data_IF_757357812693
#
_entry.id   IF_757357812693
#
_cell.length_a   1.000
_cell.length_b   1.000
_cell.length_c   1.000
_cell.angle_alpha   90.00
_cell.angle_beta   90.00
_cell.angle_gamma   90.00
#
_symmetry.space_group_name_H-M   'P 1'
#
loop_
_entity.id
_entity.type
_entity.pdbx_description
1 polymer ?
#
# COMPACT_ATOMS: atom_id res chain seq x y z
N UNK A 1 54.07 30.84 22.46
CA UNK A 1 53.06 30.10 23.49
C UNK A 1 53.40 28.52 23.41
N UNK A 2 54.06 27.85 24.02
CA UNK A 2 54.17 26.44 23.65
C UNK A 2 52.87 25.69 23.95
N UNK A 3 52.06 25.15 23.35
CA UNK A 3 51.12 24.13 23.55
C UNK A 3 51.70 22.58 24.31
N UNK A 4 51.03 22.76 25.48
CA UNK A 4 51.27 22.28 26.35
C UNK A 4 51.28 20.58 26.27
N UNK A 5 51.50 19.80 24.94
CA UNK A 5 51.21 18.38 24.52
C UNK A 5 51.21 17.67 25.89
N UNK A 6 51.84 17.87 26.28
CA UNK A 6 51.88 16.97 27.99
C UNK A 6 50.06 16.49 28.60
N UNK A 7 50.03 17.88 28.88
CA UNK A 7 48.47 18.51 29.65
C UNK A 7 47.37 17.74 28.69
N UNK A 8 47.63 17.76 27.49
CA UNK A 8 46.61 16.89 26.35
C UNK A 8 46.73 15.42 26.41
N UNK A 9 48.02 14.71 26.55
CA UNK A 9 48.19 13.27 26.83
C UNK A 9 47.84 12.78 28.05
N UNK A 10 48.00 13.89 29.14
CA UNK A 10 47.37 13.59 30.57
C UNK A 10 45.68 13.84 30.45
N UNK A 11 44.90 14.71 29.94
CA UNK A 11 44.15 14.61 29.25
C UNK A 11 43.28 13.43 28.81
N UNK A 12 44.10 12.94 27.84
CA UNK A 12 43.36 11.85 26.87
C UNK A 12 43.51 10.61 28.03
N UNK A 13 44.55 10.58 28.42
CA UNK A 13 44.81 8.73 29.96
C UNK A 13 43.67 8.85 30.58
N UNK A 14 43.33 10.62 31.27
CA UNK A 14 41.90 10.35 32.18
C UNK A 14 40.43 10.32 31.32
N UNK A 15 40.31 10.34 30.44
CA UNK A 15 38.92 10.20 29.53
C UNK A 15 38.74 8.60 29.00
N UNK A 16 39.38 7.76 28.68
CA UNK A 16 39.45 6.63 28.86
C UNK A 16 39.63 5.19 29.86
N UNK A 17 38.50 5.29 30.58
CA UNK A 17 38.14 4.26 31.83
C UNK A 17 37.58 3.24 31.16
N UNK A 18 37.90 2.71 29.70
CA UNK A 18 36.99 1.60 29.08
C UNK A 18 38.39 0.59 29.42
N UNK A 19 37.97 -0.80 29.45
CA UNK A 19 39.02 -1.97 29.38
C UNK A 19 39.24 -1.96 27.63
N UNK A 20 40.38 -2.24 27.46
CA UNK A 20 41.48 -2.40 26.02
C UNK A 20 41.32 -3.41 26.29
N UNK A 21 40.44 -3.82 24.81
CA UNK A 21 40.25 -5.13 23.97
C UNK A 21 41.12 -5.23 23.07
N UNK A 22 41.67 -6.17 22.43
CA UNK A 22 42.78 -6.73 21.68
C UNK A 22 41.79 -6.98 20.08
N UNK A 23 40.64 -6.88 20.00
CA UNK A 23 39.73 -6.72 19.34
C UNK A 23 38.45 -6.14 19.13
N UNK A 24 37.71 -5.57 18.14
CA UNK A 24 36.86 -4.73 17.99
C UNK A 24 36.05 -5.30 17.02
N UNK A 25 34.87 -4.35 16.38
CA UNK A 25 33.95 -4.62 15.76
C UNK A 25 34.39 -5.18 14.52
N UNK A 26 35.64 -4.50 13.98
CA UNK A 26 36.39 -5.34 12.85
C UNK A 26 36.57 -6.76 12.46
N UNK A 27 36.81 -7.35 13.67
CA UNK A 27 37.03 -8.66 13.79
C UNK A 27 36.12 -9.38 14.19
N UNK A 28 35.15 -9.13 14.72
CA UNK A 28 33.94 -9.82 14.80
C UNK A 28 33.31 -10.40 13.32
N UNK A 29 33.08 -12.12 13.33
CA UNK A 29 32.59 -12.69 12.12
C UNK A 29 31.24 -12.29 11.83
N UNK A 30 30.50 -12.25 10.49
CA UNK A 30 29.31 -11.44 9.62
C UNK A 30 28.04 -12.17 10.69
N UNK A 31 28.70 -13.51 10.89
CA UNK A 31 27.45 -14.08 11.78
C UNK A 31 27.05 -13.62 13.32
N UNK A 32 28.02 -12.94 13.50
CA UNK A 32 27.78 -12.38 14.80
C UNK A 32 27.04 -10.72 14.68
N UNK A 33 28.19 -10.41 13.49
CA UNK A 33 26.95 -8.86 13.46
C UNK A 33 25.79 -8.84 12.95
N UNK A 34 25.15 -10.03 12.18
CA UNK A 34 23.96 -9.80 12.08
C UNK A 34 22.93 -10.19 13.23
N UNK A 35 23.63 -11.43 14.33
CA UNK A 35 23.09 -11.34 15.50
C UNK A 35 22.51 -9.87 16.22
N UNK A 36 23.97 -9.30 16.32
CA UNK A 36 23.64 -7.65 16.98
C UNK A 36 22.63 -7.03 15.56
N UNK A 37 22.72 -6.52 14.45
CA UNK A 37 22.13 -5.88 13.83
C UNK A 37 20.47 -6.45 14.10
N UNK A 38 20.45 -7.71 13.81
CA UNK A 38 19.28 -8.07 14.38
C UNK A 38 18.16 -7.37 15.51
N UNK A 39 19.11 -7.35 16.48
CA UNK A 39 18.39 -6.07 17.60
C UNK A 39 18.36 -5.20 17.36
N UNK A 40 18.86 -4.43 16.56
CA UNK A 40 18.97 -3.04 16.40
C UNK A 40 17.67 -2.14 15.52
N UNK A 41 17.39 -1.08 16.03
CA UNK A 41 16.67 -0.18 15.53
C UNK A 41 16.70 0.38 14.42
N UNK A 42 15.77 0.94 13.71
CA UNK A 42 15.99 1.58 12.66
C UNK A 42 16.70 2.07 12.16
N UNK A 43 17.23 3.22 13.03
CA UNK A 43 17.61 4.52 12.94
C UNK A 43 19.28 4.21 13.69
N UNK A 44 19.48 3.04 14.22
CA UNK A 44 21.02 1.92 14.74
C UNK A 44 21.46 1.49 13.51
N UNK A 45 20.49 1.31 12.84
CA UNK A 45 20.71 0.43 11.68
C UNK A 45 21.34 1.02 10.69
N UNK A 46 20.47 2.51 10.39
CA UNK A 46 21.24 3.30 9.73
C UNK A 46 22.16 4.11 9.67
N UNK A 47 22.99 4.12 10.81
CA UNK A 47 23.72 4.52 11.59
C UNK A 47 25.19 3.35 10.93
N UNK A 48 24.98 2.25 11.13
CA UNK A 48 25.83 1.14 10.69
C UNK A 48 25.98 0.98 9.17
N UNK A 49 24.70 1.34 8.29
CA UNK A 49 24.88 1.61 7.08
C UNK A 49 25.67 2.40 6.67
N UNK A 50 25.69 3.17 7.12
CA UNK A 50 26.70 5.02 7.03
C UNK A 50 28.39 4.54 7.28
N UNK A 51 29.02 3.37 7.98
CA UNK A 51 30.44 3.34 8.34
C UNK A 51 31.34 2.31 7.39
N UNK A 52 30.70 1.75 6.97
CA UNK A 52 31.41 0.46 5.64
C UNK A 52 30.35 0.03 4.76
N UNK A 53 31.36 -0.24 3.92
CA UNK A 53 30.62 -1.03 2.46
C UNK A 53 30.19 -2.53 2.69
N UNK A 54 30.92 -3.75 4.09
CA UNK A 54 30.38 -4.70 3.90
C UNK A 54 29.37 -4.66 5.45
N UNK A 55 29.31 -3.40 6.49
CA UNK A 55 27.98 -3.14 7.22
C UNK A 55 26.86 -2.99 6.52
N UNK A 56 27.03 -1.84 5.34
CA UNK A 56 26.02 -1.49 4.42
C UNK A 56 25.29 -3.01 4.05
N UNK A 57 26.10 -4.13 3.58
CA UNK A 57 25.60 -4.91 2.75
C UNK A 57 25.40 -6.13 3.92
N UNK A 58 25.48 -5.83 5.03
CA UNK A 58 24.63 -7.29 6.59
C UNK A 58 23.79 -6.15 6.71
N UNK A 59 23.40 -5.08 7.17
CA UNK A 59 21.99 -4.42 7.24
C UNK A 59 21.00 -4.43 6.14
N UNK A 60 21.69 -4.57 5.11
CA UNK A 60 20.71 -4.06 3.84
C UNK A 60 19.68 -5.82 3.57
N UNK A 61 20.90 -6.62 4.44
CA UNK A 61 20.50 -8.00 4.04
C UNK A 61 18.96 -8.46 5.12
N UNK A 62 19.08 -7.94 6.16
CA UNK A 62 18.32 -8.05 7.49
C UNK A 62 17.11 -7.33 7.13
N UNK A 63 15.93 -7.91 7.46
CA UNK A 63 14.69 -7.40 7.05
C UNK A 63 13.75 -7.50 8.69
N UNK A 64 12.73 -6.28 8.51
CA UNK A 64 12.54 -5.48 9.82
C UNK A 64 10.94 -5.45 9.26
N UNK A 65 10.09 -5.89 10.35
CA UNK A 65 8.52 -5.87 10.31
C UNK A 65 8.22 -4.42 10.75
N UNK A 66 7.58 -3.78 10.22
CA UNK A 66 6.60 -2.83 10.43
C UNK A 66 5.33 -2.94 10.05
N UNK A 67 4.21 -2.38 11.19
CA UNK A 67 2.69 -2.67 10.99
C UNK A 67 2.53 -1.68 9.87
N UNK A 68 2.79 -0.21 10.29
CA UNK A 68 2.20 0.63 9.81
C UNK A 68 3.48 1.56 9.36
N UNK A 69 3.48 1.68 7.70
CA UNK A 69 4.18 3.08 6.98
C UNK A 69 3.57 3.99 6.52
N UNK A 70 3.49 5.13 6.36
CA UNK A 70 3.25 6.37 5.84
C UNK A 70 4.06 6.74 5.17
N UNK A 71 4.13 7.08 4.09
CA UNK A 71 4.69 8.39 3.29
C UNK A 71 4.15 9.48 2.33
N UNK A 72 4.40 10.54 2.95
CA UNK A 72 3.88 11.59 2.03
C UNK A 72 5.49 12.40 1.32
N UNK A 73 4.68 12.54 0.03
CA UNK A 73 5.71 13.60 -0.52
C UNK A 73 5.01 14.92 -1.28
N UNK A 74 5.89 15.46 -1.19
CA UNK A 74 5.36 16.79 -1.90
C UNK A 74 6.15 17.39 -2.21
N UNK A 75 6.10 18.57 -3.26
CA UNK A 75 7.29 19.54 -4.01
C UNK A 75 7.93 19.95 -2.89
N UNK A 76 7.84 20.38 -1.72
CA UNK A 76 8.36 21.29 -0.14
C UNK A 76 9.35 19.81 0.78
N UNK A 77 8.96 18.74 0.87
CA UNK A 77 9.23 18.58 1.66
C UNK A 77 8.76 16.65 1.13
N UNK A 78 9.57 15.29 1.99
CA UNK A 78 8.87 14.24 1.66
C UNK A 78 9.47 13.57 3.69
N UNK A 79 8.30 12.83 3.92
CA UNK A 79 7.78 12.84 5.35
C UNK A 79 7.69 11.65 5.31
N UNK A 80 8.57 10.25 6.22
CA UNK A 80 8.27 9.18 6.36
C UNK A 80 7.85 8.75 7.62
N UNK A 81 6.21 7.88 8.27
CA UNK A 81 6.14 7.34 9.90
C UNK A 81 6.20 6.41 9.60
N UNK A 82 6.71 5.55 10.34
CA UNK A 82 6.41 4.08 10.58
C UNK A 82 6.44 3.68 12.00
N UNK A 83 6.11 2.92 11.99
CA UNK A 83 5.11 2.22 13.44
C UNK A 83 5.96 1.26 13.26
N UNK A 84 5.99 0.71 14.63
CA UNK A 84 6.83 -0.69 14.73
C UNK A 84 5.44 -1.52 15.52
N UNK A 85 5.43 -3.00 15.00
CA UNK A 85 4.17 -3.74 15.63
C UNK A 85 4.13 -3.77 17.00
N UNK A 86 5.12 -3.34 17.87
CA UNK A 86 5.29 -3.39 19.41
C UNK A 86 5.61 -2.61 20.01
N UNK A 87 5.90 -0.75 19.75
CA UNK A 87 6.04 0.06 20.19
C UNK A 87 5.67 1.29 19.46
N UNK A 88 4.73 2.27 20.30
CA UNK A 88 4.28 3.39 20.03
C UNK A 88 5.21 4.54 19.35
N UNK A 89 6.49 4.49 19.42
CA UNK A 89 7.14 5.65 18.71
C UNK A 89 7.65 5.02 17.25
N UNK A 90 6.94 6.38 16.71
CA UNK A 90 7.34 6.75 15.64
C UNK A 90 8.84 6.75 15.34
N UNK A 91 9.17 5.91 14.62
CA UNK A 91 10.65 5.78 13.83
C UNK A 91 10.36 6.27 12.24
N UNK A 92 10.55 7.31 12.52
CA UNK A 92 11.58 8.69 11.24
C UNK A 92 10.88 9.87 10.99
N UNK A 93 11.11 11.01 10.45
CA UNK A 93 11.02 12.32 10.75
C UNK A 93 11.30 12.87 8.97
N UNK A 94 10.16 13.95 9.02
CA UNK A 94 10.66 14.58 8.13
C UNK A 94 12.05 15.10 7.24
N UNK A 95 12.14 15.48 6.26
CA UNK A 95 13.10 15.55 5.26
C UNK A 95 12.64 17.03 4.39
N UNK A 96 13.52 17.86 4.88
CA UNK A 96 13.11 19.68 3.89
C UNK A 96 14.02 19.56 2.51
N UNK A 97 14.99 18.48 2.34
CA UNK A 97 15.39 17.93 1.00
C UNK A 97 14.62 16.94 0.77
N UNK A 98 14.21 16.83 -0.11
CA UNK A 98 13.23 16.29 -0.87
C UNK A 98 13.98 14.80 -1.71
N UNK A 99 15.17 14.84 -2.23
CA UNK A 99 16.34 13.94 -2.90
C UNK A 99 17.03 13.21 -1.68
N UNK A 100 17.23 13.83 -0.61
CA UNK A 100 17.78 13.00 0.33
C UNK A 100 16.46 12.06 0.67
N UNK A 101 15.30 12.64 0.91
CA UNK A 101 14.22 11.63 1.39
C UNK A 101 14.27 10.62 0.83
N UNK A 102 14.37 10.93 -0.77
CA UNK A 102 13.91 9.21 -1.93
C UNK A 102 15.30 8.32 -1.51
N UNK A 103 16.19 9.20 -1.41
CA UNK A 103 17.53 7.67 -0.74
C UNK A 103 17.48 6.92 0.10
N UNK A 104 16.59 7.65 1.00
CA UNK A 104 16.42 7.29 2.47
C UNK A 104 15.07 6.30 2.07
N UNK A 105 14.11 6.57 1.45
CA UNK A 105 13.02 5.63 1.27
C UNK A 105 13.33 4.44 0.69
N UNK A 106 13.93 4.78 -0.38
CA UNK A 106 14.84 3.36 -1.13
C UNK A 106 15.75 2.32 -0.04
N UNK A 107 16.35 2.93 0.46
CA UNK A 107 16.46 1.68 1.71
C UNK A 107 15.57 1.73 2.39
N UNK A 108 14.28 2.44 3.07
CA UNK A 108 13.13 1.98 4.09
C UNK A 108 12.89 0.84 2.78
N UNK A 109 12.13 1.01 1.73
CA UNK A 109 11.62 -0.13 0.84
C UNK A 109 12.59 -1.69 0.72
N UNK A 110 13.90 -1.24 0.75
CA UNK A 110 14.88 -2.38 0.82
C UNK A 110 14.86 -3.30 1.87
N UNK A 111 14.86 -2.64 3.11
CA UNK A 111 14.75 -3.62 4.43
C UNK A 111 13.75 -3.84 5.29
N UNK A 112 12.34 -3.00 5.00
CA UNK A 112 11.46 -2.65 5.67
C UNK A 112 10.36 -4.20 4.72
N UNK A 113 9.63 -4.55 5.34
CA UNK A 113 8.34 -5.57 5.09
C UNK A 113 7.27 -4.92 5.95
N UNK A 114 6.12 -4.49 5.37
CA UNK A 114 5.12 -3.92 5.82
C UNK A 114 3.71 -4.52 6.21
N UNK A 115 3.11 -4.70 7.03
CA UNK A 115 1.70 -4.94 7.04
C UNK A 115 0.55 -3.87 6.20
N UNK A 116 0.75 -2.62 7.02
CA UNK A 116 0.10 -1.85 5.90
C UNK A 116 0.84 -0.42 5.79
N UNK A 117 0.65 -0.22 4.30
CA UNK A 117 1.45 0.95 3.37
C UNK A 117 1.05 2.00 2.60
N UNK A 118 0.34 3.30 3.50
CA UNK A 118 0.15 4.36 2.88
C UNK A 118 1.37 4.97 1.90
N UNK A 119 0.98 5.15 0.77
CA UNK A 119 1.47 6.74 0.24
C UNK A 119 0.86 7.43 -0.22
N UNK A 120 1.01 8.69 -0.29
CA UNK A 120 0.53 9.85 -0.76
C UNK A 120 1.59 10.39 -1.44
N UNK A 121 1.97 10.84 -2.50
CA UNK A 121 2.41 12.01 -3.73
C UNK A 121 1.70 12.90 -4.49
N UNK A 122 1.74 13.68 -3.78
CA UNK A 122 1.43 14.95 -4.82
C UNK A 122 2.31 16.77 -5.49
N UNK A 123 2.08 16.64 -6.38
CA UNK A 123 2.65 17.52 -7.17
C UNK A 123 4.32 17.56 -6.87
N UNK A 124 4.39 16.50 -7.64
CA UNK A 124 6.01 16.47 -8.06
C UNK A 124 6.30 15.60 -8.88
N UNK A 125 6.75 16.11 -10.05
CA UNK A 125 6.78 15.32 -11.59
C UNK A 125 7.87 14.32 -11.85
N UNK A 126 9.19 14.78 -10.74
CA UNK A 126 10.07 13.53 -10.51
C UNK A 126 9.78 12.34 -10.15
N UNK A 127 8.88 11.94 -9.41
CA UNK A 127 8.20 10.89 -8.65
C UNK A 127 8.51 10.16 -9.42
N UNK A 128 8.04 9.98 -10.66
CA UNK A 128 7.98 8.59 -10.99
C UNK A 128 9.65 8.66 -11.30
N UNK A 129 10.34 8.81 -12.20
CA UNK A 129 11.70 8.97 -12.32
C UNK A 129 12.42 7.87 -10.83
N UNK A 130 12.30 8.52 -9.71
CA UNK A 130 12.83 8.58 -8.47
C UNK A 130 12.31 7.00 -8.05
N UNK A 131 11.05 6.58 -8.32
CA UNK A 131 10.44 5.33 -7.76
C UNK A 131 11.21 4.03 -8.84
N UNK A 132 11.49 4.95 -9.87
CA UNK A 132 11.65 3.82 -11.15
C UNK A 132 13.17 3.28 -10.56
N UNK A 133 14.12 4.22 -10.20
CA UNK A 133 15.48 4.16 -10.21
C UNK A 133 15.58 3.15 -9.02
N UNK A 134 14.82 3.14 -8.46
CA UNK A 134 14.47 1.96 -7.31
C UNK A 134 14.58 0.30 -7.88
N UNK A 135 15.68 -0.19 -8.05
CA UNK A 135 15.83 -1.66 -8.52
C UNK A 135 15.34 -2.74 -8.03
N UNK A 136 15.16 -2.35 -6.69
CA UNK A 136 14.45 -3.67 -5.47
C UNK A 136 13.30 -3.67 -5.78
N UNK A 137 12.72 -4.83 -5.08
CA UNK A 137 11.14 -4.52 -4.60
C UNK A 137 10.69 -4.45 -3.63
N UNK A 138 9.67 -3.53 -2.97
CA UNK A 138 8.76 -3.03 -2.10
C UNK A 138 7.58 -4.34 -1.39
N UNK A 139 7.72 -4.92 0.16
CA UNK A 139 7.26 -5.62 0.57
C UNK A 139 6.37 -5.33 1.52
N UNK A 140 5.13 -5.12 0.50
CA UNK A 140 3.73 -4.66 2.28
C UNK A 140 2.61 -5.70 1.32
N UNK A 141 1.56 -6.10 2.98
CA UNK A 141 0.49 -6.99 2.34
C UNK A 141 -0.77 -5.88 1.87
N UNK A 142 -0.90 -4.91 2.59
CA UNK A 142 -2.10 -3.89 2.32
C UNK A 142 -1.19 -2.76 2.09
N UNK A 143 -1.69 -2.79 0.79
CA UNK A 143 -1.38 -0.74 0.27
C UNK A 143 -2.53 0.15 -0.28
N UNK A 144 -2.17 1.86 0.38
CA UNK A 144 -2.89 2.14 0.35
C UNK A 144 -2.30 3.45 -0.97
N UNK A 145 -2.97 3.66 -1.49
CA UNK A 145 -2.58 5.15 -2.43
C UNK A 145 -3.90 6.60 -2.36
N UNK A 146 -3.43 7.31 -1.63
CA UNK A 146 -3.94 8.41 -1.57
C UNK A 146 -3.42 9.51 -2.27
N UNK A 147 -4.18 11.02 -3.04
CA UNK A 147 -4.05 11.69 -3.79
C UNK A 147 -2.69 11.31 -4.70
N UNK A 148 -2.58 10.03 -5.06
CA UNK A 148 -1.72 9.88 -6.81
C UNK A 148 -2.60 9.72 -7.62
N UNK A 149 -1.05 9.82 -8.53
CA UNK A 149 -2.09 9.41 -10.36
C UNK A 149 -1.37 8.27 -10.92
N UNK A 150 -1.39 7.65 -11.84
CA UNK A 150 -0.89 7.08 -12.25
C UNK A 150 0.94 6.75 -12.67
N UNK A 151 1.36 7.86 -12.44
CA UNK A 151 2.81 7.83 -12.70
C UNK A 151 3.37 7.81 -11.42
N UNK A 152 2.15 7.27 -10.36
CA UNK A 152 2.97 6.84 -8.88
C UNK A 152 2.88 5.26 -9.03
N UNK A 153 1.39 5.13 -9.00
CA UNK A 153 0.50 3.92 -8.50
C UNK A 153 1.47 3.14 -9.23
N UNK A 154 1.49 3.57 -10.75
CA UNK A 154 1.77 2.19 -11.54
C UNK A 154 3.27 1.72 -11.28
N UNK A 155 4.30 2.46 -11.19
CA UNK A 155 5.32 2.22 -10.88
C UNK A 155 5.48 1.45 -9.63
N UNK A 156 4.75 2.02 -8.44
CA UNK A 156 5.14 1.33 -7.14
C UNK A 156 4.13 -0.21 -6.83
N UNK A 157 3.01 -0.20 -7.74
CA UNK A 157 2.62 -1.70 -8.10
C UNK A 157 3.28 -2.72 -8.73
N UNK A 158 4.14 -2.05 -10.07
CA UNK A 158 5.04 -3.14 -10.69
C UNK A 158 6.00 -3.53 -9.68
N UNK A 159 6.88 -2.48 -8.63
CA UNK A 159 7.81 -2.90 -8.19
C UNK A 159 7.45 -3.55 -6.61
N UNK A 160 6.20 -4.12 -6.09
CA UNK A 160 5.90 -5.08 -5.23
C UNK A 160 6.22 -6.22 -5.50
N UNK A 161 6.64 -7.20 -4.09
CA UNK A 161 6.51 -8.40 -3.83
C UNK A 161 5.36 -9.12 -4.18
N UNK A 162 5.28 -10.79 -4.42
CA UNK A 162 3.81 -11.40 -4.32
C UNK A 162 2.64 -11.32 -2.53
N UNK A 163 3.65 -10.29 -2.06
CA UNK A 163 3.20 -10.40 -0.04
C UNK A 163 1.56 -9.57 -0.39
N UNK A 164 1.18 -8.93 -1.45
CA UNK A 164 -0.25 -7.90 -1.71
C UNK A 164 -1.68 -8.99 -1.24
N UNK A 165 -2.07 -8.82 -0.25
CA UNK A 165 -2.95 -9.00 0.53
C UNK A 165 -4.29 -8.23 -0.21
N UNK A 166 -3.72 -7.15 -0.47
CA UNK A 166 -4.44 -6.02 -0.45
C UNK A 166 -4.09 -4.34 -1.02
N UNK A 167 -5.04 -3.80 -2.29
CA UNK A 167 -4.96 -2.22 -2.94
C UNK A 167 -5.91 -1.64 -2.76
N UNK A 168 -5.90 -0.25 -2.05
CA UNK A 168 -6.63 0.91 -2.08
C UNK A 168 -6.21 1.81 -2.86
N UNK A 169 -6.89 2.55 -3.80
CA UNK A 169 -6.40 3.42 -4.41
C UNK A 169 -7.14 5.07 -4.35
N UNK A 170 -7.38 5.54 -3.76
CA UNK A 170 -7.89 7.01 -3.76
C UNK A 170 -7.70 7.68 -4.96
N UNK A 171 -8.90 7.48 -6.53
CA UNK A 171 -8.95 7.61 -7.46
C UNK A 171 -9.24 9.67 -7.47
N UNK A 172 -9.24 10.44 -6.58
CA UNK A 172 -9.43 12.09 -6.82
C UNK A 172 -8.73 12.56 -7.82
N UNK A 173 -7.33 12.35 -8.29
CA UNK A 173 -7.01 11.92 -9.47
C UNK A 173 -7.46 11.09 -10.62
N UNK A 174 -7.21 11.51 -11.85
CA UNK A 174 -7.53 10.80 -13.03
C UNK A 174 -6.93 9.33 -12.85
N UNK A 175 -7.88 8.23 -12.86
CA UNK A 175 -6.42 7.29 -12.72
C UNK A 175 -6.83 6.51 -14.21
N UNK A 176 -6.29 6.01 -15.12
CA UNK A 176 -5.93 4.91 -15.94
C UNK A 176 -6.43 3.87 -15.55
N UNK A 177 -6.92 2.89 -15.48
CA UNK A 177 -7.69 1.75 -14.74
C UNK A 177 -6.55 0.52 -15.58
N UNK A 178 -6.94 0.84 -17.10
CA UNK A 178 -5.91 0.11 -18.36
C UNK A 178 -4.85 -0.62 -17.81
N UNK A 179 -4.31 0.85 -17.56
CA UNK A 179 -2.37 0.39 -16.90
C UNK A 179 -2.22 -0.73 -15.70
N UNK A 180 -3.13 0.25 -14.83
CA UNK A 180 -3.28 -0.80 -13.66
C UNK A 180 -3.85 -2.27 -13.81
N UNK A 181 -4.75 -2.28 -14.34
CA UNK A 181 -5.28 -3.75 -15.20
C UNK A 181 -3.87 -5.13 -15.25
N UNK A 182 -3.13 -4.31 -16.35
CA UNK A 182 -1.95 -5.08 -16.70
C UNK A 182 -0.62 -5.45 -16.06
N UNK A 183 -0.96 -4.97 -14.51
CA UNK A 183 0.07 -5.48 -13.54
C UNK A 183 -0.35 -6.74 -13.03
N UNK A 184 0.37 -7.31 -12.74
CA UNK A 184 0.54 -8.77 -12.53
C UNK A 184 -0.13 -9.03 -10.76
N UNK A 185 0.43 -8.14 -9.87
CA UNK A 185 0.03 -8.12 -8.73
C UNK A 185 -1.23 -7.63 -8.81
N UNK A 186 -1.87 -6.60 -9.45
CA UNK A 186 -3.51 -6.43 -9.11
C UNK A 186 -4.15 -7.14 -9.81
N UNK A 187 -3.89 -8.47 -10.79
CA UNK A 187 -4.79 -9.30 -11.11
C UNK A 187 -5.03 -10.54 -10.32
N UNK A 188 -3.71 -10.69 -9.58
CA UNK A 188 -3.54 -11.51 -8.44
C UNK A 188 -3.77 -11.33 -7.05
N UNK A 189 -4.59 -9.92 -6.75
CA UNK A 189 -4.91 -9.58 -5.58
C UNK A 189 -6.05 -10.12 -5.14
N UNK A 190 -6.15 -10.79 -3.59
CA UNK A 190 -7.35 -11.15 -3.23
C UNK A 190 -8.74 -9.71 -3.06
N UNK A 191 -8.20 -8.62 -2.44
CA UNK A 191 -8.97 -7.49 -2.47
C UNK A 191 -8.00 -6.75 -3.22
N UNK A 192 -8.91 -5.55 -4.24
CA UNK A 192 -9.02 -4.39 -4.29
C UNK A 192 -9.99 -3.76 -4.34
N UNK A 193 -9.54 -1.97 -4.04
CA UNK A 193 -10.39 -1.15 -3.64
C UNK A 193 -9.85 0.14 -4.70
N UNK A 194 -11.12 0.98 -5.37
CA UNK A 194 -11.12 2.21 -5.69
C UNK A 194 -11.93 2.76 -5.18
N UNK A 195 -11.61 4.20 -4.94
CA UNK A 195 -12.45 5.25 -4.14
C UNK A 195 -12.63 6.67 -4.89
N UNK A 196 -14.30 7.36 -5.29
CA UNK A 196 -14.03 8.22 -5.62
C UNK A 196 -13.50 8.40 -6.58
N UNK A 197 -14.02 7.53 -7.92
CA UNK A 197 -13.56 6.95 -9.45
C UNK A 197 -14.67 7.74 -9.88
N UNK A 198 -13.64 8.71 -11.22
CA UNK A 198 -14.71 9.65 -11.74
C UNK A 198 -15.62 8.70 -13.40
N UNK A 199 -14.59 8.05 -13.53
CA UNK A 199 -15.33 7.27 -14.86
C UNK A 199 -16.70 6.25 -15.17
N UNK A 200 -17.09 5.55 -15.62
CA UNK A 200 -17.91 4.30 -15.19
C UNK A 200 -17.71 3.06 -15.76
N UNK A 201 -16.38 2.92 -16.52
CA UNK A 201 -15.33 1.60 -17.32
C UNK A 201 -14.90 0.44 -15.95
N UNK A 202 -14.71 1.09 -14.39
CA UNK A 202 -14.08 0.40 -13.96
C UNK A 202 -14.63 -1.04 -13.43
N UNK A 203 -16.52 -0.87 -13.36
CA UNK A 203 -16.96 -2.50 -13.28
C UNK A 203 -16.35 -3.32 -14.58
N UNK A 204 -16.77 -3.23 -15.60
CA UNK A 204 -16.84 -3.99 -16.32
C UNK A 204 -15.37 -4.14 -16.79
N UNK A 205 -14.24 -3.04 -17.19
CA UNK A 205 -13.00 -3.67 -17.14
C UNK A 205 -12.48 -4.34 -16.11
N UNK A 206 -12.79 -4.32 -14.95
CA UNK A 206 -11.83 -5.20 -14.00
C UNK A 206 -12.76 -6.96 -13.97
N UNK A 207 -14.02 -7.14 -14.05
CA UNK A 207 -14.77 -8.37 -14.56
C UNK A 207 -13.96 -8.70 -15.88
N UNK A 208 -13.86 -8.09 -17.23
CA UNK A 208 -13.33 -8.51 -17.92
C UNK A 208 -11.77 -9.40 -17.59
N UNK A 209 -11.12 -7.98 -17.12
CA UNK A 209 -10.03 -8.84 -16.93
C UNK A 209 -9.69 -10.26 -15.48
N UNK A 210 -11.02 -10.58 -15.05
CA UNK A 210 -11.23 -11.88 -14.10
C UNK A 210 -11.61 -12.77 -14.97
N UNK A 211 -12.54 -12.50 -16.16
CA UNK A 211 -13.20 -13.56 -17.18
C UNK A 211 -11.65 -13.99 -17.94
N UNK A 212 -10.64 -12.96 -18.14
CA UNK A 212 -9.47 -13.46 -19.18
C UNK A 212 -8.68 -13.92 -18.39
N UNK A 213 -8.54 -13.86 -17.38
CA UNK A 213 -7.41 -14.62 -15.93
C UNK A 213 -7.99 -15.60 -15.43
N UNK A 214 -9.19 -16.35 -15.11
CA UNK A 214 -9.78 -17.03 -14.74
C UNK A 214 -9.43 -16.79 -13.21
N UNK A 215 -9.72 -15.50 -12.26
CA UNK A 215 -9.46 -15.40 -11.17
C UNK A 215 -10.41 -16.19 -10.19
N UNK A 216 -9.89 -16.19 -8.91
CA UNK A 216 -10.25 -17.50 -7.79
C UNK A 216 -11.60 -16.95 -7.26
N UNK A 217 -12.45 -17.69 -6.70
CA UNK A 217 -13.71 -17.90 -6.36
C UNK A 217 -12.98 -16.81 -4.46
N UNK A 218 -13.53 -16.01 -4.38
CA UNK A 218 -13.30 -15.04 -3.31
C UNK A 218 -12.50 -14.00 -3.63
N UNK A 219 -12.11 -13.80 -4.83
CA UNK A 219 -11.79 -12.09 -5.02
C UNK A 219 -12.81 -11.40 -5.04
N UNK A 220 -12.32 -10.58 -4.82
CA UNK A 220 -13.30 -9.06 -4.24
C UNK A 220 -12.70 -7.89 -4.46
N UNK A 221 -13.55 -6.93 -5.75
CA UNK A 221 -13.40 -5.68 -6.19
C UNK A 221 -13.59 -4.84 -5.42
N UNK A 222 -14.19 -3.29 -5.07
CA UNK A 222 -15.08 -2.53 -4.80
C UNK A 222 -14.64 -1.26 -5.47
N UNK A 223 -15.80 -0.34 -5.73
CA UNK A 223 -15.51 0.48 -6.35
C UNK A 223 -16.83 2.07 -5.34
N UNK A 224 -16.46 2.86 -5.78
CA UNK A 224 -16.99 4.31 -5.15
C UNK A 224 -16.86 5.13 -6.40
N UNK A 225 -18.45 5.38 -7.11
CA UNK A 225 -17.88 6.39 -8.67
C UNK A 225 -19.02 7.36 -8.43
N UNK A 226 -18.22 8.62 -8.81
CA UNK A 226 -19.13 9.68 -8.73
C UNK A 226 -20.16 9.72 -9.81
N UNK A 227 -20.11 9.04 -10.74
CA UNK A 227 -20.84 9.27 -11.64
C UNK A 227 -22.51 8.20 -11.96
N UNK A 228 -23.36 8.43 -12.50
CA UNK A 228 -24.65 7.22 -13.03
C UNK A 228 -23.89 6.40 -13.50
N UNK A 229 -24.69 5.46 -13.94
CA UNK A 229 -24.79 4.69 -15.27
C UNK A 229 -23.58 3.07 -15.70
N UNK A 230 -22.40 3.05 -14.41
CA UNK A 230 -21.35 2.13 -14.52
C UNK A 230 -22.81 0.58 -14.41
N UNK A 231 -23.77 0.87 -13.67
CA UNK A 231 -24.10 -0.45 -13.04
C UNK A 231 -24.84 -0.94 -14.57
N UNK A 232 -25.44 -0.12 -15.51
CA UNK A 232 -26.03 -0.13 -16.33
C UNK A 232 -25.22 -0.63 -17.89
N UNK A 233 -23.97 0.04 -17.66
CA UNK A 233 -23.12 0.29 -18.67
C UNK A 233 -22.33 -1.43 -18.42
N UNK A 234 -22.06 -2.13 -17.02
CA UNK A 234 -21.63 -3.04 -16.97
C UNK A 234 -23.08 -4.15 -17.43
N UNK A 235 -24.08 -4.32 -17.02
CA UNK A 235 -25.34 -4.98 -17.66
C UNK A 235 -25.19 -5.03 -19.33
N UNK A 236 -24.60 -3.96 -19.77
CA UNK A 236 -24.87 -3.96 -21.42
C UNK A 236 -24.17 -4.69 -22.22
N UNK A 237 -22.51 -4.50 -21.28
CA UNK A 237 -21.20 -4.88 -21.67
C UNK A 237 -21.04 -6.51 -21.73
N UNK A 238 -22.00 -7.30 -20.80
CA UNK A 238 -21.97 -8.62 -20.55
C UNK A 238 -23.37 -9.44 -21.30
N UNK A 239 -24.14 -8.71 -21.82
CA UNK A 239 -25.75 -9.41 -21.89
C UNK A 239 -26.01 -10.49 -22.40
N UNK A 240 -24.70 -10.70 -23.03
CA UNK A 240 -24.38 -12.73 -23.87
C UNK A 240 -24.45 -13.65 -22.20
N UNK A 241 -24.02 -13.18 -20.94
CA UNK A 241 -23.50 -13.58 -20.26
C UNK A 241 -24.27 -13.59 -19.40
N UNK A 242 -25.14 -13.09 -18.91
CA UNK A 242 -26.47 -12.76 -17.83
C UNK A 242 -26.48 -13.77 -16.91
N UNK A 243 -26.99 -14.75 -16.37
CA UNK A 243 -27.05 -15.41 -15.60
C UNK A 243 -28.40 -15.17 -14.90
N UNK A 244 -28.06 -13.69 -13.64
CA UNK A 244 -29.61 -13.15 -13.37
C UNK A 244 -29.12 -11.86 -13.25
N UNK A 245 -30.48 -10.90 -12.90
CA UNK A 245 -30.07 -9.79 -13.13
C UNK A 245 -31.49 -8.93 -12.19
N UNK A 246 -31.36 -7.97 -11.55
CA UNK A 246 -32.28 -7.20 -10.71
C UNK A 246 -31.89 -5.73 -10.52
N UNK A 247 -32.42 -4.94 -9.80
CA UNK A 247 -31.81 -3.55 -9.38
C UNK A 247 -31.17 -3.54 -8.89
N UNK A 248 -30.39 -4.41 -7.93
CA UNK A 248 -29.57 -4.43 -7.08
C UNK A 248 -28.49 -5.17 -7.53
N UNK A 249 -28.45 -6.37 -8.13
CA UNK A 249 -27.75 -7.26 -8.10
C UNK A 249 -27.34 -7.47 -9.97
N UNK A 250 -26.21 -7.93 -10.51
CA UNK A 250 -26.13 -8.52 -11.77
C UNK A 250 -25.52 -9.82 -11.60
N UNK A 251 -25.34 -11.12 -12.19
CA UNK A 251 -24.59 -12.16 -11.72
C UNK A 251 -24.46 -13.08 -13.22
N UNK A 252 -23.17 -12.63 -13.52
CA UNK A 252 -22.60 -13.79 -15.10
C UNK A 252 -21.66 -14.09 -14.98
N UNK A 253 -22.03 -15.27 -15.98
CA UNK A 253 -21.44 -16.49 -15.86
C UNK A 253 -20.00 -16.48 -16.75
N UNK A 254 -19.01 -16.91 -16.16
CA UNK A 254 -17.46 -17.33 -17.03
C UNK A 254 -17.16 -18.24 -18.00
N UNK A 255 -15.93 -18.23 -18.62
CA UNK A 255 -15.93 -19.20 -19.02
C UNK A 255 -15.79 -20.79 -18.40
N UNK A 256 -15.18 -20.01 -17.07
CA UNK A 256 -14.95 -21.59 -15.96
C UNK A 256 -16.34 -22.02 -15.86
N UNK A 257 -17.47 -22.98 -15.78
CA UNK A 257 -18.74 -23.56 -15.21
C UNK A 257 -18.71 -23.31 -13.80
N UNK A 258 -18.04 -23.36 -13.03
CA UNK A 258 -17.71 -23.74 -11.52
C UNK A 258 -17.90 -22.40 -11.32
N UNK A 259 -17.90 -21.02 -11.93
CA UNK A 259 -17.51 -19.50 -11.62
C UNK A 259 -18.09 -18.98 -11.98
N UNK A 260 -18.93 -17.78 -11.40
CA UNK A 260 -19.81 -17.05 -11.76
C UNK A 260 -19.03 -15.41 -10.91
N UNK A 261 -19.31 -14.42 -11.99
CA UNK A 261 -18.86 -13.29 -10.82
C UNK A 261 -20.15 -12.38 -10.75
N UNK A 262 -20.52 -11.68 -9.79
CA UNK A 262 -21.37 -11.03 -8.93
C UNK A 262 -21.34 -9.46 -8.86
N UNK A 263 -22.00 -9.10 -9.46
CA UNK A 263 -22.05 -7.15 -9.20
C UNK A 263 -23.28 -6.95 -7.90
N UNK A 264 -23.15 -5.98 -7.09
CA UNK A 264 -23.86 -5.54 -6.31
C UNK A 264 -23.56 -4.36 -6.41
N UNK A 265 -24.88 -3.73 -6.39
CA UNK A 265 -24.88 -2.41 -6.29
C UNK A 265 -25.30 -1.56 -4.52
N UNK A 266 -24.34 -1.20 -3.98
CA UNK A 266 -24.39 -0.49 -2.64
C UNK A 266 -25.83 0.30 -2.71
N UNK A 267 -27.23 0.29 -2.76
CA UNK A 267 -28.75 0.32 -1.78
C UNK A 267 -28.81 0.76 -0.44
N UNK A 268 -27.94 1.80 -0.01
CA UNK A 268 -28.37 1.83 1.22
C UNK A 268 -29.24 3.04 1.52
N UNK A 269 -30.65 3.21 2.28
CA UNK A 269 -31.59 4.06 2.30
C UNK A 269 -31.11 5.50 2.74
N UNK A 270 -30.25 5.08 4.07
CA UNK A 270 -29.66 5.96 4.91
C UNK A 270 -28.65 7.48 3.86
N UNK A 271 -27.76 6.56 2.70
CA UNK A 271 -27.21 7.26 1.63
C UNK A 271 -28.00 8.03 0.67
N UNK A 272 -28.99 7.53 0.54
CA UNK A 272 -29.84 8.45 -0.91
C UNK A 272 -30.19 9.67 -0.56
N UNK A 273 -30.13 10.52 0.82
CA UNK A 273 -30.67 11.77 0.66
C UNK A 273 -29.29 12.74 0.49
N UNK A 274 -28.09 12.27 0.52
CA UNK A 274 -26.94 13.12 0.45
C UNK A 274 -25.56 13.36 0.00
N UNK A 275 -25.22 12.18 -1.22
CA UNK A 275 -24.11 11.90 -1.44
C UNK A 275 -24.06 11.46 -3.09
N UNK A 276 -23.30 12.41 -3.96
CA UNK A 276 -23.02 11.54 -5.39
C UNK A 276 -22.73 10.41 -5.40
N UNK A 277 -22.36 9.69 -4.31
CA UNK A 277 -21.15 9.01 -4.25
C UNK A 277 -22.07 7.31 -4.43
N UNK A 278 -22.06 6.79 -5.76
CA UNK A 278 -22.38 4.97 -6.12
C UNK A 278 -21.40 4.14 -5.49
N UNK A 279 -21.92 2.84 -4.45
CA UNK A 279 -21.08 2.12 -4.05
C UNK A 279 -21.45 0.44 -5.04
N UNK A 280 -20.14 0.11 -5.31
CA UNK A 280 -20.64 -1.45 -5.48
C UNK A 280 -19.62 -2.44 -5.56
N UNK A 281 -19.60 -3.32 -5.41
CA UNK A 281 -19.15 -4.49 -5.03
C UNK A 281 -18.90 -5.58 -5.83
N UNK A 282 -17.77 -5.98 -6.76
CA UNK A 282 -17.88 -7.17 -7.81
C UNK A 282 -16.99 -8.44 -7.01
N UNK A 283 -17.32 -9.67 -6.78
CA UNK A 283 -17.16 -11.12 -6.25
C UNK A 283 -16.60 -12.08 -7.54
N UNK A 284 -15.76 -12.61 -7.38
CA UNK A 284 -15.82 -14.43 -8.18
C UNK A 284 -16.59 -15.31 -6.95
N UNK A 285 -18.10 -15.92 -7.67
CA UNK A 285 -18.71 -16.68 -6.71
C UNK A 285 -18.56 -17.68 -7.38
N UNK A 286 -18.68 -19.31 -6.49
CA UNK A 286 -19.26 -20.44 -7.09
C UNK A 286 -20.38 -20.01 -7.74
N UNK A 287 -20.45 -21.44 -8.78
CA UNK A 287 -21.44 -20.74 -9.85
C UNK A 287 -22.77 -21.63 -9.47
N UNK A 288 -22.36 -22.69 -8.06
CA UNK A 288 -23.29 -22.88 -7.40
C UNK A 288 -24.39 -22.00 -6.18
N UNK A 289 -23.64 -21.19 -5.89
CA UNK A 289 -23.91 -20.19 -4.63
C UNK A 289 -25.33 -19.42 -4.93
N UNK A 290 -26.36 -19.48 -4.17
CA UNK A 290 -27.67 -19.47 -4.01
C UNK A 290 -27.79 -18.19 -3.99
N UNK A 291 -28.77 -17.03 -4.19
CA UNK A 291 -29.49 -16.00 -3.96
C UNK A 291 -29.48 -15.88 -2.79
N UNK A 292 -30.31 -16.91 -1.95
CA UNK A 292 -30.24 -16.57 -0.38
C UNK A 292 -29.37 -16.82 0.83
N UNK A 293 -28.02 -17.31 -0.20
CA UNK A 293 -26.29 -17.21 0.28
C UNK A 293 -26.17 -15.82 0.11
N UNK A 294 -26.43 -14.82 -0.50
CA UNK A 294 -25.77 -13.87 -0.74
C UNK A 294 -25.72 -12.59 0.58
N UNK A 295 -24.86 -12.30 1.11
CA UNK A 295 -24.55 -10.77 2.08
C UNK A 295 -26.06 -9.98 1.66
N UNK A 296 -26.58 -9.18 2.26
CA UNK A 296 -27.56 -7.91 1.69
C UNK A 296 -26.98 -7.22 3.02
N UNK A 297 -26.18 -7.25 3.35
CA UNK A 297 -25.82 -6.02 4.58
C UNK A 297 -24.50 -5.00 3.93
N UNK A 298 -25.49 -4.36 3.08
CA UNK A 298 -24.14 -3.61 2.00
C UNK A 298 -24.31 -2.12 2.79
N UNK A 299 -24.69 -2.13 3.80
CA UNK A 299 -24.10 -0.80 5.07
C UNK A 299 -23.13 -1.09 5.48
N UNK A 300 -22.39 -2.52 6.16
CA UNK A 300 -21.24 -3.08 6.73
C UNK A 300 -20.52 -2.32 5.83
N UNK A 301 -19.97 -3.07 4.99
CA UNK A 301 -18.87 -3.11 3.50
C UNK A 301 -18.80 -1.53 3.13
N UNK A 302 -19.94 -0.73 2.78
CA UNK A 302 -19.97 0.76 2.68
C UNK A 302 -18.95 1.42 3.65
N UNK A 303 -20.00 1.18 5.16
CA UNK A 303 -18.86 1.86 6.24
C UNK A 303 -17.53 1.71 6.13
N UNK A 304 -17.26 0.26 5.91
CA UNK A 304 -15.54 0.05 5.72
C UNK A 304 -14.93 0.47 4.74
N UNK A 305 -15.61 1.23 3.47
CA UNK A 305 -15.12 1.63 2.59
C UNK A 305 -14.85 3.34 2.89
N UNK A 306 -15.83 3.80 3.55
CA UNK A 306 -15.80 5.62 3.43
C UNK A 306 -16.23 5.43 5.11
N UNK A 307 -15.07 5.57 5.67
CA UNK A 307 -16.00 5.58 7.65
C UNK A 307 -15.96 6.82 7.65
N UNK A 308 -15.07 7.97 7.42
CA UNK A 308 -15.27 9.57 7.64
C UNK A 308 -17.09 9.68 7.49
N UNK A 309 -17.49 9.91 6.27
CA UNK A 309 -18.34 10.45 5.46
C UNK A 309 -19.95 9.47 6.34
N UNK A 310 -19.92 8.20 6.51
CA UNK A 310 -21.08 7.78 7.39
C UNK A 310 -21.37 8.03 8.73
N UNK A 311 -19.76 8.47 9.22
CA UNK A 311 -19.23 9.05 11.05
C UNK A 311 -20.25 10.22 11.13
N UNK A 312 -19.96 11.16 10.28
CA UNK A 312 -20.69 12.71 9.93
C UNK A 312 -22.07 12.76 9.64
N UNK A 313 -23.13 11.94 8.90
CA UNK A 313 -23.90 11.35 8.59
C UNK A 313 -24.83 11.11 9.85
N UNK A 314 -24.61 10.26 10.50
CA UNK A 314 -25.16 9.45 11.93
C UNK A 314 -25.30 10.90 12.47
N UNK A 315 -24.77 11.33 12.38
CA UNK A 315 -24.78 12.61 13.61
C UNK A 315 -25.43 13.98 13.22
N UNK A 316 -25.74 13.74 11.85
CA UNK A 316 -27.03 14.89 11.58
C UNK A 316 -28.06 14.40 11.45
N UNK A 317 -28.36 13.06 11.75
CA UNK A 317 -29.50 12.40 11.88
C UNK A 317 -30.29 12.57 12.83
N UNK A 318 -29.88 12.26 14.29
CA UNK A 318 -29.73 12.46 15.58
C UNK A 318 -29.84 13.83 15.78
#
# INVERSE_FOLDING_TARGET
MSFDIDKLAEKTKNLSIGPVYDTNWCDMPAEIKLKCIGKMELSERLSVRCTAKAERSLVESQKVKFQYGNIRVTSMFLDASLIPKYQDKIAFRKFGNVNKGFECLKFIWKVVVFENLAIKIRDRADAKEEIMSYTGKISAKNIEFDFCDNDVVVPILQKMDNSVESITVNAEADLAVDEILEITQVQNVPFWQILYYKKRDSLHKVAQMWLDKNSKVGTIFKASVKINGSFEEFSKHFLDCIVSKSEKRVRISTNNPDRHILLERGLDDVYKMHHPLKFFRLMVIPAEMKDSEYDDNCKEWICKMVPLTYKYFVRMIM
#
